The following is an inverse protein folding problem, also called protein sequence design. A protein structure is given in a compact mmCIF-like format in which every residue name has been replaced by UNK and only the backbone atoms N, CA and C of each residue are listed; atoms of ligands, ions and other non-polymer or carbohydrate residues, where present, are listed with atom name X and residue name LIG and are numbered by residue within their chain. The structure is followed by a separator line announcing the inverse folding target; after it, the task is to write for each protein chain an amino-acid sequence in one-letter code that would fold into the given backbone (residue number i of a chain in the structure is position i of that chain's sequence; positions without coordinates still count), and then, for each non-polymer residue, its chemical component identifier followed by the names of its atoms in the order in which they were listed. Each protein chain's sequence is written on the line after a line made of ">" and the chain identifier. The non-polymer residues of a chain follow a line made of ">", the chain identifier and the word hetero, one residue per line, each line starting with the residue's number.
data_IF_840736768817
#
_entry.id   IF_840736768817
#
_cell.length_a   1.000
_cell.length_b   1.000
_cell.length_c   1.000
_cell.angle_alpha   90.00
_cell.angle_beta   90.00
_cell.angle_gamma   90.00
#
_symmetry.space_group_name_H-M   'P 1'
#
loop_
_entity.id
_entity.type
_entity.pdbx_description
1 polymer ?
#
# COMPACT_ATOMS: atom_id res chain seq x y z
N UNK A 1 1.74 12.19 0.60
CA UNK A 1 2.35 12.91 2.40
C UNK A 1 2.55 11.72 2.65
N UNK A 2 3.85 11.66 3.79
CA UNK A 2 4.38 10.37 4.23
C UNK A 2 3.72 9.67 5.33
N UNK A 3 2.61 10.93 5.71
CA UNK A 3 1.94 9.88 6.79
C UNK A 3 0.49 9.04 6.35
N UNK A 4 -0.47 8.43 5.92
CA UNK A 4 -1.42 7.76 4.86
C UNK A 4 -2.77 8.48 6.23
N UNK A 5 -3.79 9.14 5.55
CA UNK A 5 -5.03 8.81 5.70
C UNK A 5 -5.60 7.42 5.74
N UNK A 6 -6.50 6.71 6.34
CA UNK A 6 -7.64 5.63 6.48
C UNK A 6 -8.85 6.06 6.13
N UNK A 7 -9.14 5.44 5.87
CA UNK A 7 -11.52 5.51 5.95
C UNK A 7 -11.79 3.94 6.17
N UNK A 8 -12.35 3.63 7.15
CA UNK A 8 -13.08 2.44 7.45
C UNK A 8 -14.23 2.45 6.82
N UNK A 9 -14.62 1.31 6.22
CA UNK A 9 -15.92 1.81 4.94
C UNK A 9 -16.26 0.38 4.61
N UNK A 10 -17.27 -0.08 5.80
CA UNK A 10 -17.89 -1.26 5.83
C UNK A 10 -17.20 -2.08 6.76
N UNK A 11 -16.48 -3.38 6.01
CA UNK A 11 -15.57 -4.33 6.68
C UNK A 11 -14.04 -4.02 6.24
N UNK A 12 -14.75 -2.64 5.15
CA UNK A 12 -12.36 -2.28 4.61
C UNK A 12 -12.32 -1.36 5.92
N UNK A 13 -10.50 -1.61 5.78
CA UNK A 13 -9.96 -0.35 6.13
C UNK A 13 -9.18 -0.25 4.67
N UNK A 14 -9.33 1.15 4.01
CA UNK A 14 -8.71 1.39 3.16
C UNK A 14 -8.19 3.10 2.70
N UNK A 15 -7.05 3.08 2.32
CA UNK A 15 -6.48 4.40 1.99
C UNK A 15 -7.25 5.69 1.55
N UNK A 16 -7.11 6.50 1.92
CA UNK A 16 -7.76 8.07 1.88
C UNK A 16 -6.86 8.74 0.67
N UNK A 17 -7.72 8.94 -0.33
CA UNK A 17 -9.21 9.31 -0.33
C UNK A 17 -9.97 7.96 -1.53
N UNK A 18 -11.13 7.56 -0.79
CA UNK A 18 -11.61 6.32 -1.17
C UNK A 18 -12.50 6.31 -2.49
N UNK A 19 -11.88 5.44 -3.88
CA UNK A 19 -13.02 5.70 -4.94
C UNK A 19 -13.92 4.35 -4.73
N UNK A 20 -15.31 4.88 -4.46
CA UNK A 20 -15.99 3.66 -4.29
C UNK A 20 -16.47 3.02 -5.45
N UNK A 21 -16.70 3.58 -6.68
CA UNK A 21 -16.90 3.35 -7.35
C UNK A 21 -16.27 2.33 -7.93
N UNK A 22 -14.67 2.35 -8.13
CA UNK A 22 -14.17 1.20 -8.24
C UNK A 22 -13.42 0.03 -7.60
N UNK A 23 -14.01 0.32 -6.35
CA UNK A 23 -14.23 -0.66 -5.17
C UNK A 23 -15.57 -1.55 -5.66
N UNK A 24 -16.59 -0.96 -6.25
CA UNK A 24 -17.90 -1.93 -6.41
C UNK A 24 -17.89 -2.51 -7.55
N UNK A 25 -17.14 -1.99 -8.29
CA UNK A 25 -16.86 -2.25 -9.78
C UNK A 25 -16.16 -3.94 -9.59
N UNK A 26 -14.70 -3.58 -8.65
CA UNK A 26 -14.13 -5.19 -8.72
C UNK A 26 -14.70 -5.70 -7.59
N UNK A 27 -15.73 -5.66 -6.95
CA UNK A 27 -16.70 -6.85 -6.06
C UNK A 27 -17.59 -7.87 -6.82
N UNK A 28 -18.13 -6.27 -7.81
CA UNK A 28 -19.25 -6.86 -8.51
C UNK A 28 -18.70 -7.85 -9.52
N UNK A 29 -17.36 -7.79 -10.33
CA UNK A 29 -16.73 -8.47 -11.18
C UNK A 29 -16.54 -9.82 -10.54
N UNK A 30 -16.24 -10.12 -9.16
CA UNK A 30 -16.30 -11.60 -8.93
C UNK A 30 -14.52 -12.27 -8.96
N UNK A 31 -13.86 -11.43 -10.19
CA UNK A 31 -12.78 -11.84 -10.57
C UNK A 31 -11.30 -11.78 -9.50
N UNK A 32 -11.54 -10.92 -8.68
CA UNK A 32 -10.53 -10.92 -7.69
C UNK A 32 -11.11 -10.95 -5.87
N UNK A 33 -10.77 -11.82 -4.85
CA UNK A 33 -10.19 -12.00 -3.87
C UNK A 33 -10.50 -10.42 -2.93
N UNK A 34 -10.97 -10.61 -1.87
CA UNK A 34 -11.12 -9.18 -0.89
C UNK A 34 -9.42 -8.67 -0.47
N UNK A 35 -8.98 -9.97 -0.60
CA UNK A 35 -7.39 -9.52 0.08
C UNK A 35 -6.75 -8.92 -1.62
N UNK A 36 -6.99 -9.05 -2.73
CA UNK A 36 -6.22 -8.36 -3.64
C UNK A 36 -6.97 -7.21 -3.89
N UNK A 37 -8.16 -7.09 -3.66
CA UNK A 37 -9.15 -5.85 -3.64
C UNK A 37 -8.47 -4.81 -3.22
N UNK A 38 -8.23 -4.85 -1.66
CA UNK A 38 -7.51 -4.42 -0.71
C UNK A 38 -6.48 -4.04 -1.09
N UNK A 39 -5.19 -4.75 -1.47
CA UNK A 39 -4.14 -5.07 -1.55
C UNK A 39 -4.35 -3.85 -2.95
N UNK A 40 -4.81 -4.11 -4.26
CA UNK A 40 -4.83 -2.63 -5.19
C UNK A 40 -5.26 -1.46 -4.34
N UNK A 41 -6.36 -1.73 -3.61
CA UNK A 41 -7.12 -0.19 -3.43
C UNK A 41 -6.03 0.61 -2.54
N UNK A 42 -5.22 -0.10 -1.38
CA UNK A 42 -3.93 0.57 -0.65
C UNK A 42 -2.79 0.67 -1.21
N UNK A 43 -2.75 0.48 -2.68
CA UNK A 43 -1.26 0.63 -3.58
C UNK A 43 -0.74 1.99 -3.12
N UNK A 44 0.25 2.14 -2.69
CA UNK A 44 1.23 3.62 -2.90
C UNK A 44 2.11 3.09 -3.93
N UNK A 45 2.29 3.98 -4.71
CA UNK A 45 3.49 3.47 -5.42
C UNK A 45 4.52 5.37 -5.40
N UNK A 46 5.65 5.12 -4.99
CA UNK A 46 6.82 5.72 -4.75
C UNK A 46 8.14 6.14 -6.30
N UNK A 47 7.48 5.88 -7.05
CA UNK A 47 8.14 5.76 -8.42
C UNK A 47 8.66 7.66 -8.42
N UNK A 48 7.62 8.65 -8.01
CA UNK A 48 7.43 9.79 -8.45
C UNK A 48 8.44 10.31 -7.41
N UNK A 49 8.83 9.70 -6.09
CA UNK A 49 10.49 10.03 -5.02
C UNK A 49 11.34 10.35 -5.37
N UNK A 50 11.92 9.57 -6.60
CA UNK A 50 12.98 9.94 -6.53
C UNK A 50 13.57 10.08 -7.81
N UNK A 51 14.19 11.03 -8.00
CA UNK A 51 14.88 12.02 -9.26
C UNK A 51 15.05 10.82 -10.49
N UNK A 52 15.10 11.51 -11.81
CA UNK A 52 15.61 10.25 -12.62
C UNK A 52 17.09 10.47 -12.80
N UNK A 53 17.95 9.99 -11.85
CA UNK A 53 19.21 10.82 -11.28
C UNK A 53 19.93 9.46 -12.08
N UNK A 54 21.00 10.16 -12.98
CA UNK A 54 21.87 8.88 -13.73
C UNK A 54 23.05 8.45 -12.29
N UNK A 55 22.21 7.72 -10.99
CA UNK A 55 23.04 7.33 -10.34
C UNK A 55 23.41 5.52 -10.32
N UNK A 56 24.28 5.41 -9.85
CA UNK A 56 24.90 3.84 -9.87
C UNK A 56 22.96 3.36 -9.26
N UNK A 57 22.86 2.35 -10.62
CA UNK A 57 21.63 1.71 -10.90
C UNK A 57 21.28 0.69 -9.44
N UNK A 58 22.47 -0.17 -8.92
CA UNK A 58 22.79 -0.99 -8.16
C UNK A 58 22.43 -0.34 -6.73
N UNK A 59 23.09 0.34 -6.44
CA UNK A 59 22.56 1.60 -5.20
C UNK A 59 21.24 2.26 -5.06
N UNK A 60 20.81 2.81 -6.12
CA UNK A 60 19.68 3.29 -6.21
C UNK A 60 18.41 2.14 -5.81
N UNK A 61 19.16 1.17 -6.71
CA UNK A 61 18.07 -0.05 -6.11
C UNK A 61 17.69 -0.80 -4.68
N UNK A 62 18.79 -0.52 -4.12
CA UNK A 62 19.17 -1.06 -2.98
C UNK A 62 18.62 -0.21 -1.69
N UNK A 63 18.70 1.34 -2.16
CA UNK A 63 18.05 2.27 -1.60
C UNK A 63 16.66 2.22 -1.62
N UNK A 64 16.17 1.81 -2.62
CA UNK A 64 14.30 1.68 -3.30
C UNK A 64 13.92 0.94 -1.68
N UNK A 65 14.57 -0.42 -2.22
CA UNK A 65 14.06 -1.69 -1.49
C UNK A 65 14.23 -1.27 0.13
N UNK A 66 15.48 -0.44 0.22
CA UNK A 66 15.19 -0.55 2.37
C UNK A 66 14.07 0.72 2.20
N UNK A 67 14.01 1.49 1.18
CA UNK A 67 12.98 2.46 2.02
C UNK A 67 11.73 1.98 1.86
N UNK A 68 11.43 0.67 1.06
CA UNK A 68 10.14 0.36 1.18
C UNK A 68 9.73 -0.42 1.93
N UNK A 69 10.75 -1.19 2.53
CA UNK A 69 11.12 -1.76 3.49
C UNK A 69 10.52 -0.74 5.07
N UNK A 70 11.53 0.08 5.05
CA UNK A 70 11.16 0.92 6.00
C UNK A 70 9.71 1.53 5.93
N UNK A 71 9.00 1.90 4.86
CA UNK A 71 7.95 2.26 4.53
C UNK A 71 6.72 1.39 5.35
N UNK A 72 6.84 0.44 5.17
CA UNK A 72 5.90 -1.08 5.03
C UNK A 72 5.73 -1.38 6.46
N UNK A 73 6.59 -0.93 7.40
CA UNK A 73 7.40 -1.43 8.92
C UNK A 73 6.14 0.06 9.21
N UNK A 74 6.95 1.22 9.01
CA UNK A 74 5.84 2.55 9.67
C UNK A 74 4.45 2.44 9.42
N UNK A 75 4.17 1.70 7.98
CA UNK A 75 2.36 1.33 7.72
C UNK A 75 2.01 0.24 8.97
N UNK A 76 2.58 -0.72 9.05
CA UNK A 76 1.99 -1.79 9.80
C UNK A 76 2.02 -0.93 11.45
N UNK A 77 2.70 -0.50 11.55
CA UNK A 77 3.04 0.40 13.21
C UNK A 77 1.71 1.11 12.90
N UNK A 78 1.32 2.17 12.20
CA UNK A 78 0.61 2.92 11.74
C UNK A 78 -0.92 2.06 11.93
N UNK A 79 -1.17 1.06 11.51
CA UNK A 79 -2.34 0.37 11.08
C UNK A 79 -2.44 -0.06 12.56
N UNK A 80 -1.64 -0.42 13.58
CA UNK A 80 -1.89 -1.28 14.64
C UNK A 80 -2.03 -0.47 15.61
N UNK A 81 -1.60 1.09 15.20
CA UNK A 81 -2.13 2.21 16.62
C UNK A 81 -3.16 2.54 16.14
N UNK A 82 -3.95 3.30 15.05
CA UNK A 82 -5.03 3.14 14.77
C UNK A 82 -6.20 2.03 14.78
N UNK A 83 -6.20 0.59 14.01
CA UNK A 83 -6.94 -0.09 14.69
C UNK A 83 -6.64 -1.00 15.22
N UNK A 84 -6.30 -1.20 16.77
CA UNK A 84 -5.65 -2.14 17.25
C UNK A 84 -6.48 -3.48 17.55
N UNK A 85 -7.51 -3.82 17.41
CA UNK A 85 -9.01 -4.83 17.21
C UNK A 85 -8.53 -5.67 16.36
N UNK A 86 -7.85 -5.36 14.95
CA UNK A 86 -7.67 -5.78 13.38
C UNK A 86 -6.31 -5.90 13.50
N UNK A 87 -6.31 -6.61 12.10
CA UNK A 87 -4.82 -7.57 12.18
C UNK A 87 -4.64 -7.24 10.77
N UNK A 88 -3.65 -6.77 10.10
CA UNK A 88 -3.29 -6.44 8.67
C UNK A 88 -1.69 -7.02 8.42
N UNK A 89 -1.93 -6.93 7.31
CA UNK A 89 -0.01 -7.70 6.52
C UNK A 89 -0.01 -6.19 5.68
N UNK A 90 1.42 -5.78 6.00
CA UNK A 90 1.94 -4.15 5.34
C UNK A 90 2.87 -4.42 4.65
N UNK A 91 3.45 -4.76 3.98
CA UNK A 91 4.43 -4.76 2.61
C UNK A 91 4.99 -4.33 1.99
N UNK A 92 6.31 -4.06 1.59
CA UNK A 92 6.50 -3.52 0.38
C UNK A 92 6.19 -4.51 -0.85
N UNK A 93 5.87 -3.68 -2.10
CA UNK A 93 5.68 -4.46 -3.66
C UNK A 93 6.62 -4.96 -3.85
N UNK A 94 6.23 -6.18 -4.55
CA UNK A 94 7.70 -6.97 -5.09
C UNK A 94 7.37 -6.57 -6.85
N UNK A 95 8.23 -6.77 -7.89
CA UNK A 95 8.67 -6.56 -8.79
C UNK A 95 8.69 -5.34 -9.47
N UNK A 96 8.37 -4.70 -10.86
CA UNK A 96 8.31 -3.70 -11.37
C UNK A 96 7.96 -1.90 -10.65
N UNK A 97 7.04 -2.65 -10.17
CA UNK A 97 6.52 -1.73 -8.99
C UNK A 97 6.49 -1.40 -7.49
N UNK A 98 7.65 -0.02 -7.81
CA UNK A 98 8.29 0.30 -6.60
C UNK A 98 6.97 0.72 -5.54
N UNK A 99 6.67 0.03 -4.51
CA UNK A 99 5.77 0.74 -3.83
C UNK A 99 5.56 0.18 -2.40
N UNK A 100 4.30 0.23 -1.71
CA UNK A 100 3.40 -0.58 -0.44
C UNK A 100 2.47 -0.44 -0.36
N UNK A 101 1.90 -1.64 0.03
CA UNK A 101 0.56 -1.69 -0.07
C UNK A 101 0.08 -3.03 1.44
N UNK A 102 -0.83 -3.15 2.04
CA UNK A 102 -1.22 -3.72 2.53
C UNK A 102 -2.80 -4.30 2.49
N UNK A 103 -3.51 -5.38 3.02
CA UNK A 103 -4.98 -5.70 3.26
C UNK A 103 -5.09 -6.32 5.20
N UNK A 104 -6.11 -6.98 5.54
CA UNK A 104 -6.67 -7.23 6.24
C UNK A 104 -6.34 -8.55 6.59
N UNK A 105 -6.21 -9.18 7.57
CA UNK A 105 -5.81 -10.67 7.60
C UNK A 105 -7.12 -11.67 8.28
#
# INVERSE_FOLDING_TARGET
>A
MLWPQFVEFEHYVLRAPLDVERLRGWETSGELSRQQIETAMNAYLLDGMFPRYEADPTLKNAQCVRLASVMADMLGAKLARDFPERRFSAFAMDGDDFGVSFHQL
#
